data_IF_680670875864
#
_entry.id   IF_680670875864
#
_cell.length_a   1.000
_cell.length_b   1.000
_cell.length_c   1.000
_cell.angle_alpha   90.00
_cell.angle_beta   90.00
_cell.angle_gamma   90.00
#
_symmetry.space_group_name_H-M   'P 1'
#
loop_
_entity.id
_entity.type
_entity.pdbx_description
1 polymer ?
#
# COMPACT_ATOMS: atom_id res chain seq x y z
N UNK A 1 59.97 -9.54 -37.86
CA UNK A 1 58.85 -10.52 -37.78
C UNK A 1 58.25 -10.02 -36.68
N UNK A 2 57.43 -9.15 -36.41
CA UNK A 2 56.84 -8.68 -35.22
C UNK A 2 54.87 -9.18 -34.79
N UNK A 3 55.17 -10.01 -34.26
CA UNK A 3 53.48 -10.32 -33.91
C UNK A 3 53.19 -9.57 -32.68
N UNK A 4 52.02 -8.61 -33.38
CA UNK A 4 50.90 -7.76 -32.49
C UNK A 4 50.07 -8.61 -31.45
N UNK A 5 50.16 -8.88 -30.50
CA UNK A 5 49.11 -9.29 -29.65
C UNK A 5 47.85 -8.44 -29.63
N UNK A 6 46.93 -8.46 -30.01
CA UNK A 6 45.41 -7.91 -30.06
C UNK A 6 44.97 -8.52 -28.84
N UNK A 7 44.86 -8.00 -27.28
CA UNK A 7 44.29 -8.40 -26.27
C UNK A 7 43.24 -7.85 -26.35
N UNK A 8 41.88 -8.22 -26.37
CA UNK A 8 40.62 -8.14 -26.26
C UNK A 8 40.08 -8.68 -25.01
N UNK A 9 39.81 -7.07 -24.16
CA UNK A 9 39.46 -7.15 -23.24
C UNK A 9 37.72 -7.01 -23.48
N UNK A 10 37.67 -8.66 -22.43
CA UNK A 10 35.84 -8.62 -22.60
C UNK A 10 35.16 -8.10 -21.57
N UNK A 11 34.68 -6.59 -21.14
CA UNK A 11 34.38 -6.21 -20.18
C UNK A 11 32.75 -7.03 -19.79
N UNK A 12 33.28 -7.79 -19.10
CA UNK A 12 32.02 -8.14 -18.02
C UNK A 12 30.95 -6.71 -17.66
N UNK A 13 30.19 -6.41 -18.26
CA UNK A 13 29.19 -6.00 -17.45
C UNK A 13 28.20 -6.69 -16.80
N UNK A 14 28.33 -5.73 -15.09
CA UNK A 14 27.20 -7.19 -14.14
C UNK A 14 26.12 -6.70 -14.99
N UNK A 15 25.54 -8.16 -14.91
CA UNK A 15 24.20 -8.21 -15.69
C UNK A 15 23.30 -7.35 -14.04
N UNK A 16 22.71 -6.15 -14.18
CA UNK A 16 22.05 -6.12 -13.30
C UNK A 16 20.54 -7.01 -12.63
N UNK A 17 21.00 -7.76 -11.49
CA UNK A 17 19.96 -8.29 -11.08
C UNK A 17 18.80 -7.54 -11.47
N UNK A 18 17.87 -7.91 -11.82
CA UNK A 18 16.13 -7.11 -11.85
C UNK A 18 15.49 -7.20 -10.61
N UNK A 19 15.77 -5.87 -9.83
CA UNK A 19 15.07 -6.58 -8.37
C UNK A 19 13.44 -6.80 -9.07
N UNK A 20 13.24 -8.22 -8.54
CA UNK A 20 11.98 -8.48 -8.29
C UNK A 20 11.03 -7.76 -7.70
N UNK A 21 10.16 -6.81 -8.41
CA UNK A 21 9.04 -6.09 -7.44
C UNK A 21 8.76 -7.21 -6.33
N UNK A 22 8.30 -6.48 -5.57
CA UNK A 22 7.62 -6.97 -3.77
C UNK A 22 6.05 -7.08 -4.90
N UNK A 23 5.46 -8.83 -4.26
CA UNK A 23 3.78 -9.05 -4.83
C UNK A 23 3.13 -8.97 -3.09
N UNK A 24 2.29 -8.70 -3.42
CA UNK A 24 1.51 -8.57 -2.22
C UNK A 24 0.11 -9.74 -2.99
N UNK A 25 -0.43 -10.82 -2.52
CA UNK A 25 -1.35 -11.88 -2.87
C UNK A 25 -2.54 -11.30 -1.87
N UNK A 26 -3.34 -11.63 -1.94
CA UNK A 26 -4.91 -12.08 -1.19
C UNK A 26 -5.21 -13.31 -1.74
N UNK A 27 -5.14 -14.22 -0.45
CA UNK A 27 -5.67 -15.39 -0.20
C UNK A 27 -7.47 -15.85 0.44
N UNK A 28 -8.28 -15.79 0.08
CA UNK A 28 -9.45 -16.21 0.64
C UNK A 28 -9.84 -17.48 0.09
N UNK A 29 -10.74 -18.36 0.85
CA UNK A 29 -11.00 -19.59 1.01
C UNK A 29 -11.49 -20.02 -0.25
N UNK A 30 -11.55 -21.06 -0.63
CA UNK A 30 -11.89 -21.38 -1.86
C UNK A 30 -14.19 -21.64 -2.10
N UNK A 31 -13.83 -22.21 -1.14
CA UNK A 31 -15.55 -22.14 -0.42
C UNK A 31 -15.80 -21.39 0.90
N UNK A 32 -16.57 -19.96 0.23
CA UNK A 32 -17.40 -19.17 1.43
C UNK A 32 -17.92 -20.30 2.65
N UNK A 33 -18.18 -19.69 3.60
CA UNK A 33 -18.71 -20.38 4.37
C UNK A 33 -20.08 -20.13 4.14
N UNK A 34 -21.57 -20.71 4.68
CA UNK A 34 -23.02 -20.35 4.63
C UNK A 34 -22.92 -18.97 5.75
N UNK A 35 -24.14 -18.53 5.63
CA UNK A 35 -24.08 -16.74 5.94
C UNK A 35 -24.49 -17.27 7.19
N UNK A 36 -23.97 -16.31 7.80
CA UNK A 36 -23.54 -15.99 9.32
C UNK A 36 -22.16 -16.77 10.27
N UNK A 37 -21.27 -17.36 9.43
CA UNK A 37 -20.30 -17.76 9.48
C UNK A 37 -19.23 -16.96 9.17
N UNK A 38 -18.31 -17.26 10.21
CA UNK A 38 -17.11 -16.37 9.63
C UNK A 38 -15.63 -17.02 9.26
N UNK A 39 -14.92 -16.26 8.58
CA UNK A 39 -14.23 -16.79 7.61
C UNK A 39 -12.76 -15.79 7.88
N UNK A 40 -11.74 -16.60 7.20
CA UNK A 40 -10.81 -15.33 7.25
C UNK A 40 -9.77 -15.19 5.55
N UNK A 41 -9.64 -13.38 5.68
CA UNK A 41 -8.69 -13.72 4.25
C UNK A 41 -7.37 -13.21 4.87
N UNK A 42 -6.21 -14.01 4.05
CA UNK A 42 -5.27 -13.33 4.23
C UNK A 42 -4.37 -12.24 3.40
N UNK A 43 -3.80 -10.93 3.52
CA UNK A 43 -2.64 -10.98 2.69
C UNK A 43 -1.17 -11.40 2.67
N UNK A 44 -0.33 -11.66 1.47
CA UNK A 44 0.73 -12.18 2.09
C UNK A 44 1.91 -11.59 1.12
N UNK A 45 3.13 -10.99 1.42
CA UNK A 45 4.31 -10.35 0.81
C UNK A 45 5.32 -11.19 0.34
N UNK A 46 5.20 -11.38 -0.65
CA UNK A 46 6.73 -12.02 -1.27
C UNK A 46 7.54 -11.05 -2.36
N UNK A 47 8.98 -10.96 -2.24
CA UNK A 47 9.93 -10.23 -2.83
C UNK A 47 10.13 -9.34 -2.41
N UNK A 48 9.97 -9.39 -1.34
CA UNK A 48 10.66 -8.12 -0.25
C UNK A 48 11.54 -7.79 -0.07
N UNK A 49 12.02 -6.57 -1.04
CA UNK A 49 13.77 -5.92 -1.09
C UNK A 49 14.35 -5.09 0.22
N UNK A 50 13.07 -5.22 1.09
CA UNK A 50 13.36 -4.12 2.41
C UNK A 50 12.65 -3.08 2.65
N UNK A 51 11.17 -3.48 3.26
CA UNK A 51 10.85 -2.69 3.23
C UNK A 51 10.64 -1.89 5.03
N UNK A 52 10.30 -0.48 4.62
CA UNK A 52 9.98 0.77 5.13
C UNK A 52 8.61 0.98 5.68
N UNK A 53 8.07 1.20 4.85
CA UNK A 53 6.43 1.68 4.99
C UNK A 53 5.41 0.62 4.05
N UNK A 54 4.46 0.21 4.19
CA UNK A 54 3.65 -0.22 3.93
C UNK A 54 2.18 0.39 4.33
N UNK A 55 1.09 0.46 3.21
CA UNK A 55 -0.47 0.90 3.01
C UNK A 55 -1.02 -0.34 2.18
N UNK A 56 -1.93 -1.10 2.48
CA UNK A 56 -2.75 -1.94 1.49
C UNK A 56 -4.50 -1.24 1.95
N UNK A 57 -4.99 -1.38 1.04
CA UNK A 57 -6.29 -1.64 1.55
C UNK A 57 -7.16 -2.79 0.84
N UNK A 58 -7.97 -3.61 1.52
CA UNK A 58 -8.96 -4.69 0.87
C UNK A 58 -9.93 -4.23 0.49
N UNK A 59 -10.41 -4.31 -0.14
CA UNK A 59 -12.24 -3.79 -0.79
C UNK A 59 -12.34 -5.59 -0.96
N UNK A 60 -13.86 -5.17 -0.89
CA UNK A 60 -14.93 -6.22 -0.71
C UNK A 60 -16.41 -5.76 -1.09
N UNK A 61 -17.12 -6.84 -1.05
CA UNK A 61 -18.54 -6.60 -1.53
C UNK A 61 -19.15 -6.51 -0.10
N UNK A 62 -19.38 -5.57 0.92
CA UNK A 62 -20.58 -5.15 1.83
C UNK A 62 -21.55 -5.69 1.41
N UNK A 63 -22.55 -5.71 0.53
CA UNK A 63 -23.75 -7.10 0.49
C UNK A 63 -23.51 -8.32 0.79
N UNK A 64 -22.18 -9.15 0.84
CA UNK A 64 -21.97 -10.18 0.83
C UNK A 64 -21.01 -10.50 2.13
N UNK A 65 -20.29 -9.93 2.41
CA UNK A 65 -19.53 -9.81 3.84
C UNK A 65 -19.15 -8.74 4.35
N UNK A 66 -19.23 -8.80 5.66
CA UNK A 66 -18.99 -7.52 6.76
C UNK A 66 -17.43 -8.04 7.18
N UNK A 67 -16.17 -7.06 7.53
CA UNK A 67 -15.23 -7.19 8.24
C UNK A 67 -15.17 -7.28 9.36
N UNK A 68 -14.97 -8.14 10.18
CA UNK A 68 -14.92 -7.78 11.80
C UNK A 68 -13.97 -7.83 12.71
N UNK A 69 -12.66 -7.83 11.82
CA UNK A 69 -11.46 -7.29 12.22
C UNK A 69 -10.32 -7.61 11.55
N UNK A 70 -9.53 -7.42 11.58
CA UNK A 70 -8.23 -7.05 11.17
C UNK A 70 -6.89 -7.56 12.20
N UNK A 71 -5.77 -8.55 12.10
CA UNK A 71 -4.41 -8.87 12.62
C UNK A 71 -3.57 -8.85 11.74
N UNK A 72 -2.34 -7.77 12.38
CA UNK A 72 -1.57 -7.95 11.43
C UNK A 72 -0.46 -9.19 11.58
N UNK A 73 0.27 -9.52 10.89
CA UNK A 73 1.17 -10.48 10.10
C UNK A 73 2.36 -10.61 10.77
N UNK A 74 3.54 -11.54 10.71
CA UNK A 74 4.40 -11.60 11.17
C UNK A 74 5.26 -10.94 10.31
N UNK A 75 4.88 -10.74 9.15
CA UNK A 75 6.10 -9.72 8.01
C UNK A 75 6.19 -8.59 9.24
N UNK A 76 4.89 -8.14 9.20
CA UNK A 76 4.94 -6.48 10.16
C UNK A 76 5.61 -6.58 12.01
N UNK A 77 6.07 -7.54 12.03
CA UNK A 77 6.98 -7.38 13.35
C UNK A 77 7.94 -6.95 13.85
N UNK A 78 7.35 -5.44 14.84
CA UNK A 78 9.11 -4.85 14.71
C UNK A 78 8.42 -3.62 14.16
N UNK A 79 7.30 -2.95 13.57
CA UNK A 79 7.20 -2.37 12.82
C UNK A 79 5.78 -1.36 13.48
N UNK A 80 5.70 -0.21 13.64
CA UNK A 80 4.72 0.64 14.24
C UNK A 80 3.08 0.42 12.91
N UNK A 81 2.02 -0.08 13.83
CA UNK A 81 1.45 -0.62 12.85
C UNK A 81 -0.10 -0.26 13.06
N UNK A 82 -1.13 0.33 12.18
CA UNK A 82 -2.39 0.73 12.43
C UNK A 82 -3.27 -0.35 11.88
N UNK A 83 -3.80 -0.92 12.36
CA UNK A 83 -5.45 -1.23 11.44
C UNK A 83 -6.58 -0.76 11.44
N UNK A 84 -7.86 -1.09 10.60
CA UNK A 84 -9.00 -0.23 10.35
C UNK A 84 -9.67 -1.17 9.56
N UNK A 85 -10.91 -2.03 10.29
CA UNK A 85 -11.41 -2.80 9.38
C UNK A 85 -12.72 -2.46 9.16
N UNK A 86 -12.85 -0.97 9.23
CA UNK A 86 -14.28 0.11 8.58
C UNK A 86 -13.77 1.04 7.75
N UNK A 87 -12.76 0.80 7.31
CA UNK A 87 -12.07 1.96 6.80
C UNK A 87 -12.97 2.64 5.44
N UNK A 88 -13.96 2.02 5.04
CA UNK A 88 -15.22 2.33 4.71
C UNK A 88 -16.42 1.51 4.10
N UNK A 89 -17.16 1.66 4.00
CA UNK A 89 -18.42 0.81 3.91
C UNK A 89 -17.80 -0.88 3.59
N UNK A 90 -16.95 -1.10 1.95
CA UNK A 90 -16.15 -1.83 1.53
C UNK A 90 -15.17 -2.01 1.70
N UNK A 91 -14.41 -1.41 2.97
CA UNK A 91 -12.94 -1.97 2.39
C UNK A 91 -12.50 -1.88 4.17
N UNK A 92 -11.64 -2.33 4.37
CA UNK A 92 -10.38 -2.64 5.86
C UNK A 92 -8.98 -2.15 5.32
N UNK A 93 -8.17 -1.25 6.17
CA UNK A 93 -7.07 -0.87 5.67
C UNK A 93 -5.55 -1.23 6.72
N UNK A 94 -4.88 -1.77 6.36
CA UNK A 94 -3.30 -2.03 6.88
C UNK A 94 -2.45 -0.88 6.63
N UNK A 95 -2.16 -0.22 7.69
CA UNK A 95 -0.77 0.45 7.53
C UNK A 95 0.26 0.26 8.50
N UNK A 96 2.00 0.09 7.89
CA UNK A 96 3.01 -0.20 8.93
C UNK A 96 4.25 0.91 8.37
N UNK A 97 4.54 1.06 9.41
CA UNK A 97 5.55 1.96 9.17
C UNK A 97 7.17 1.79 10.05
N UNK A 98 8.18 2.25 9.76
CA UNK A 98 9.33 1.34 10.80
C UNK A 98 10.52 2.30 10.24
N UNK A 99 11.40 2.59 11.17
CA UNK A 99 12.87 3.30 10.72
C UNK A 99 13.49 2.28 10.48
N UNK A 100 13.82 1.20 10.59
CA UNK A 100 14.97 0.62 9.54
C UNK A 100 13.85 -0.80 8.73
N UNK A 101 14.41 -0.58 7.77
CA UNK A 101 14.23 -1.68 6.24
C UNK A 101 13.73 -3.15 7.33
N UNK A 102 12.44 -3.62 6.88
CA UNK A 102 12.05 -5.19 7.80
C UNK A 102 12.29 -5.56 6.21
N UNK A 103 13.29 -6.68 6.48
CA UNK A 103 13.55 -7.88 5.73
C UNK A 103 12.50 -8.99 5.66
N UNK A 104 12.28 -9.93 5.23
CA UNK A 104 11.37 -11.35 5.40
C UNK A 104 9.99 -10.88 4.01
N UNK A 105 9.48 -12.37 3.94
CA UNK A 105 8.25 -12.77 3.18
C UNK A 105 7.42 -13.29 4.33
N UNK A 106 5.95 -13.03 3.71
CA UNK A 106 4.68 -14.16 5.08
C UNK A 106 3.43 -12.82 4.63
N UNK A 107 2.86 -13.24 6.01
CA UNK A 107 1.11 -12.69 6.46
C UNK A 107 1.65 -11.51 6.33
N UNK A 108 1.27 -10.24 5.84
CA UNK A 108 1.19 -8.71 6.12
C UNK A 108 -0.17 -8.82 7.28
N UNK A 109 -0.89 -9.38 7.03
CA UNK A 109 -2.38 -9.41 7.81
C UNK A 109 -3.36 -10.09 7.47
N UNK A 110 -4.55 -10.66 8.16
CA UNK A 110 -5.37 -11.29 8.05
C UNK A 110 -6.69 -10.94 8.46
N UNK A 111 -7.91 -10.78 7.56
CA UNK A 111 -8.78 -10.04 7.48
C UNK A 111 -9.97 -10.95 8.02
N UNK A 112 -10.71 -11.04 9.44
CA UNK A 112 -11.89 -11.40 9.67
C UNK A 112 -13.06 -11.29 8.96
N UNK A 113 -13.77 -11.82 8.42
CA UNK A 113 -15.04 -11.64 7.68
C UNK A 113 -16.34 -12.42 8.16
N UNK A 114 -17.75 -11.91 8.72
CA UNK A 114 -18.94 -12.87 8.81
C UNK A 114 -19.52 -12.58 7.06
N UNK A 115 -20.18 -13.84 6.69
CA UNK A 115 -20.75 -13.92 5.59
C UNK A 115 -22.10 -13.47 5.87
N UNK A 116 -22.85 -12.18 4.93
CA UNK A 116 -23.74 -11.34 4.86
C UNK A 116 -25.06 -12.67 3.98
N UNK A 117 -24.54 -12.86 2.82
CA UNK A 117 -25.65 -13.24 1.93
C UNK A 117 -24.75 -14.32 1.08
N UNK A 118 -25.06 -15.22 0.07
CA UNK A 118 -24.47 -15.71 -0.90
C UNK A 118 -23.80 -14.95 -2.05
N UNK A 119 -22.65 -15.83 -2.33
CA UNK A 119 -21.98 -15.02 -3.81
C UNK A 119 -20.65 -14.32 -3.17
N UNK A 120 -20.05 -14.29 -4.27
CA UNK A 120 -18.69 -13.42 -4.56
C UNK A 120 -18.27 -12.04 -4.05
N UNK A 121 -17.79 -12.38 -2.80
CA UNK A 121 -17.30 -10.83 -1.82
C UNK A 121 -16.39 -10.18 -2.60
N UNK A 122 -15.98 -10.39 -3.65
CA UNK A 122 -14.87 -9.79 -4.31
C UNK A 122 -14.01 -8.93 -4.48
N UNK A 123 -13.26 -9.44 -3.25
CA UNK A 123 -11.47 -9.13 -2.64
C UNK A 123 -10.60 -9.04 -3.21
N UNK A 124 -10.31 -7.52 -3.26
CA UNK A 124 -9.09 -6.96 -4.18
C UNK A 124 -8.20 -6.06 -3.12
N UNK A 125 -6.87 -5.95 -3.44
CA UNK A 125 -6.24 -4.56 -2.87
C UNK A 125 -6.24 -3.52 -3.62
N UNK A 126 -5.92 -2.23 -3.04
CA UNK A 126 -6.04 -1.26 -3.21
C UNK A 126 -5.30 -0.19 -2.71
N UNK A 127 -4.94 0.46 -2.89
CA UNK A 127 -4.24 2.08 -2.23
C UNK A 127 -3.17 1.46 -1.92
N UNK A 128 -2.04 0.77 -2.62
CA UNK A 128 -1.22 0.28 -1.83
C UNK A 128 0.29 1.14 -2.04
N UNK A 129 0.49 1.45 -1.18
CA UNK A 129 1.87 2.14 -1.23
C UNK A 129 3.21 1.05 -0.27
N UNK A 130 4.11 0.74 -0.92
CA UNK A 130 5.39 0.12 -0.51
C UNK A 130 6.41 1.01 -0.51
N UNK A 131 6.96 1.62 0.65
CA UNK A 131 8.62 2.05 0.72
C UNK A 131 9.25 1.24 0.60
N UNK A 132 10.60 0.97 0.37
CA UNK A 132 11.33 0.07 0.20
C UNK A 132 12.50 1.14 1.21
N UNK A 133 14.11 0.33 1.35
CA UNK A 133 14.61 0.68 2.56
C UNK A 133 15.41 1.96 2.52
N UNK A 134 15.14 2.35 1.29
CA UNK A 134 15.57 4.16 1.20
C UNK A 134 14.05 4.92 1.08
N UNK A 135 13.66 4.41 1.95
CA UNK A 135 12.12 5.09 1.95
C UNK A 135 11.29 5.53 0.42
N UNK A 136 11.70 5.18 -0.40
CA UNK A 136 11.36 5.31 -1.91
C UNK A 136 10.03 4.44 -2.11
N UNK A 137 9.05 5.27 -2.54
CA UNK A 137 7.62 4.20 -3.21
C UNK A 137 8.15 3.60 -4.46
N UNK A 138 7.98 2.09 -3.98
CA UNK A 138 8.22 1.09 -5.08
C UNK A 138 6.74 0.88 -5.70
N UNK A 139 6.68 0.19 -6.97
CA UNK A 139 5.79 -0.58 -7.83
C UNK A 139 5.57 -2.14 -6.96
N UNK A 140 4.45 -2.11 -5.90
CA UNK A 140 4.08 -3.57 -5.54
C UNK A 140 2.87 -4.14 -6.65
N UNK A 141 3.25 -5.22 -6.75
CA UNK A 141 2.35 -6.14 -7.61
C UNK A 141 1.01 -6.64 -6.67
N UNK A 142 0.28 -7.08 -7.40
CA UNK A 142 -1.22 -7.53 -6.89
C UNK A 142 -1.15 -8.85 -7.32
N UNK A 143 -1.47 -10.10 -6.58
CA UNK A 143 -2.70 -11.00 -7.31
C UNK A 143 -3.95 -11.45 -6.16
N UNK A 144 -4.86 -12.30 -6.63
CA UNK A 144 -6.06 -12.56 -5.86
C UNK A 144 -5.99 -13.66 -5.92
N UNK A 145 -6.12 -14.52 -4.93
CA UNK A 145 -5.96 -16.51 -5.04
C UNK A 145 -7.65 -16.74 -5.60
N UNK A 146 -8.07 -16.23 -6.35
CA UNK A 146 -9.26 -16.91 -7.39
C UNK A 146 -9.16 -16.69 -8.43
N UNK A 147 -7.78 -17.44 -9.14
CA UNK A 147 -7.65 -18.16 -10.54
C UNK A 147 -7.75 -17.12 -11.50
N UNK A 148 -7.52 -15.95 -11.18
CA UNK A 148 -7.66 -14.50 -12.15
C UNK A 148 -6.54 -13.77 -11.95
N UNK A 149 -5.75 -13.53 -12.69
CA UNK A 149 -5.17 -12.98 -13.08
C UNK A 149 -5.42 -11.39 -13.32
N UNK A 150 -5.81 -10.65 -12.32
CA UNK A 150 -5.54 -9.33 -12.54
C UNK A 150 -4.28 -8.62 -12.69
N UNK A 151 -3.57 -8.84 -13.76
CA UNK A 151 -2.52 -8.21 -14.55
C UNK A 151 -3.10 -6.71 -14.18
N UNK A 152 -3.41 -5.89 -13.27
CA UNK A 152 -3.58 -4.53 -13.43
C UNK A 152 -2.30 -4.23 -13.30
N UNK A 153 -1.86 -3.94 -14.91
CA UNK A 153 -0.74 -3.31 -15.08
C UNK A 153 -0.87 -1.81 -14.91
N UNK A 154 -0.07 -1.15 -13.92
CA UNK A 154 -0.21 0.37 -13.54
C UNK A 154 0.27 1.01 -15.35
N UNK A 155 -0.91 0.94 -16.01
CA UNK A 155 -1.30 1.84 -17.34
C UNK A 155 -1.08 3.07 -16.55
N UNK A 156 0.28 3.79 -16.64
CA UNK A 156 0.12 5.13 -16.95
C UNK A 156 -0.75 5.47 -18.52
N UNK A 157 -2.12 6.15 -18.20
CA UNK A 157 -1.97 6.42 -19.03
C UNK A 157 -3.64 7.35 -18.33
N UNK A 158 -3.39 8.25 -18.55
CA UNK A 158 -4.40 9.22 -17.98
C UNK A 158 -6.04 8.83 -18.64
N UNK A 159 -7.04 9.82 -18.06
CA UNK A 159 -8.66 9.82 -18.93
C UNK A 159 -9.84 9.50 -18.20
N UNK A 160 -10.26 10.23 -17.24
CA UNK A 160 -11.02 10.12 -17.28
C UNK A 160 -12.46 9.29 -16.34
N UNK A 161 -11.95 9.79 -15.11
CA UNK A 161 -13.53 10.10 -14.57
C UNK A 161 -13.87 11.08 -13.54
N UNK A 162 -14.03 11.77 -13.66
CA UNK A 162 -14.45 13.22 -12.62
C UNK A 162 -15.64 12.95 -11.80
N UNK A 163 -14.53 12.63 -10.72
CA UNK A 163 -16.01 12.94 -9.57
C UNK A 163 -15.84 14.64 -9.49
N UNK A 164 -17.16 15.38 -9.74
CA UNK A 164 -17.11 17.03 -9.53
C UNK A 164 -16.11 17.59 -8.75
N UNK A 165 -15.93 18.57 -9.31
CA UNK A 165 -15.20 19.77 -9.40
C UNK A 165 -15.76 19.94 -7.43
N UNK A 166 -14.73 19.99 -6.79
CA UNK A 166 -14.31 20.69 -5.39
C UNK A 166 -12.91 21.21 -5.88
N UNK A 167 -13.12 22.78 -5.75
CA UNK A 167 -12.28 23.82 -5.99
C UNK A 167 -10.72 23.66 -6.18
N UNK A 168 -10.40 23.80 -7.41
CA UNK A 168 -9.20 24.36 -7.26
C UNK A 168 -8.29 25.14 -6.50
N UNK A 169 -7.39 24.81 -5.38
CA UNK A 169 -6.97 25.59 -4.29
C UNK A 169 -6.31 24.10 -3.24
N UNK A 170 -5.22 24.60 -3.35
CA UNK A 170 -4.30 24.16 -2.56
C UNK A 170 -4.63 24.73 -1.04
N UNK A 171 -4.84 23.57 -0.18
CA UNK A 171 -5.44 23.93 1.23
C UNK A 171 -4.07 24.22 1.96
N UNK A 172 -2.84 24.07 1.74
CA UNK A 172 -1.21 24.62 2.30
C UNK A 172 -0.81 25.40 1.26
N UNK A 173 -0.52 26.74 1.35
CA UNK A 173 0.38 27.21 0.35
C UNK A 173 1.72 27.17 0.13
N UNK A 174 2.71 26.39 1.26
CA UNK A 174 3.77 25.65 0.52
C UNK A 174 3.52 24.50 0.62
N UNK A 175 2.56 23.53 0.01
CA UNK A 175 2.09 22.08 -0.41
C UNK A 175 2.36 22.11 -2.06
N UNK A 176 2.95 22.57 -2.95
CA UNK A 176 2.39 22.36 -4.47
C UNK A 176 1.76 20.66 -4.59
N UNK A 177 1.01 20.75 -5.92
CA UNK A 177 0.26 19.23 -5.92
C UNK A 177 1.98 18.28 -6.52
N UNK A 178 2.86 19.23 -6.64
CA UNK A 178 4.12 18.25 -7.30
C UNK A 178 4.92 17.47 -6.14
N UNK A 179 4.36 17.78 -4.61
CA UNK A 179 4.68 17.30 -3.52
C UNK A 179 4.73 15.93 -3.43
N UNK A 180 5.09 15.27 -3.38
CA UNK A 180 5.19 13.77 -2.91
C UNK A 180 3.50 13.38 -1.70
N UNK A 181 3.74 13.99 -0.67
CA UNK A 181 3.07 13.92 0.18
C UNK A 181 1.47 14.81 0.06
N UNK A 182 1.40 15.75 -1.19
CA UNK A 182 0.35 16.54 -1.71
C UNK A 182 -1.15 15.74 -0.84
N UNK A 183 -1.48 14.68 -2.15
CA UNK A 183 -2.73 13.66 -1.58
C UNK A 183 -3.08 13.41 -0.24
N UNK A 184 -1.80 12.88 0.51
CA UNK A 184 -1.51 12.59 1.83
C UNK A 184 -2.22 13.90 2.50
N UNK A 185 -1.66 14.97 2.45
CA UNK A 185 -1.84 15.93 3.39
C UNK A 185 -3.27 16.71 2.90
N UNK A 186 -3.51 17.14 2.00
CA UNK A 186 -4.91 16.99 1.52
C UNK A 186 -6.10 16.82 1.86
N UNK A 187 -6.31 14.97 2.17
CA UNK A 187 -6.75 14.09 2.70
C UNK A 187 -6.58 14.12 4.37
N UNK A 188 -5.69 14.48 4.81
CA UNK A 188 -6.13 14.17 6.20
C UNK A 188 -6.61 15.72 6.32
N UNK A 189 -6.14 17.17 6.39
CA UNK A 189 -6.81 18.17 6.29
C UNK A 189 -8.44 18.47 5.73
N UNK A 190 -8.82 17.74 4.60
CA UNK A 190 -9.85 17.64 4.66
C UNK A 190 -11.03 16.91 5.23
N UNK A 191 -10.20 15.83 6.35
CA UNK A 191 -10.97 14.91 7.15
C UNK A 191 -10.71 15.45 8.78
N UNK A 192 -10.14 16.27 8.69
CA UNK A 192 -9.52 16.84 9.89
C UNK A 192 -8.93 16.35 10.92
N UNK A 193 -7.95 15.65 10.54
CA UNK A 193 -6.74 14.92 11.46
C UNK A 193 -5.25 16.18 11.24
N UNK A 194 -4.90 16.73 10.46
CA UNK A 194 -4.22 17.88 10.16
C UNK A 194 -4.75 19.16 9.74
N UNK A 195 -4.31 20.37 10.65
CA UNK A 195 -5.36 21.53 10.34
C UNK A 195 -4.19 22.37 10.11
N UNK A 196 -2.58 22.12 9.80
CA UNK A 196 -1.86 23.18 9.62
C UNK A 196 -1.22 24.42 10.07
N UNK A 197 -0.93 25.27 10.12
CA UNK A 197 -0.43 26.30 10.54
C UNK A 197 -1.34 27.72 10.50
N UNK A 198 -1.68 28.57 11.38
CA UNK A 198 -2.46 29.83 11.48
C UNK A 198 -2.02 30.79 9.99
N UNK A 199 -0.77 30.84 9.52
CA UNK A 199 -0.10 31.26 8.59
C UNK A 199 -0.76 31.09 7.02
N UNK A 200 -1.40 29.69 7.28
CA UNK A 200 -2.14 28.70 5.82
C UNK A 200 -0.79 28.17 5.43
N UNK A 201 0.41 27.67 6.08
CA UNK A 201 1.28 26.66 5.72
C UNK A 201 1.06 24.97 6.73
N UNK A 202 1.50 23.98 5.72
CA UNK A 202 1.54 22.87 6.29
C UNK A 202 2.74 22.17 7.31
N UNK A 203 4.02 22.97 6.18
CA UNK A 203 5.28 22.96 6.62
C UNK A 203 5.54 21.15 6.93
N UNK A 204 5.70 20.48 5.98
CA UNK A 204 5.97 19.30 5.74
C UNK A 204 7.37 18.58 6.25
N UNK A 205 8.22 19.59 5.64
CA UNK A 205 9.80 18.95 6.40
C UNK A 205 10.05 19.58 7.59
N UNK A 206 9.09 20.35 8.49
CA UNK A 206 9.17 20.58 9.91
C UNK A 206 9.19 19.62 10.59
N UNK A 207 10.19 19.46 11.76
CA UNK A 207 9.98 18.59 12.69
C UNK A 207 9.04 18.59 13.87
N UNK A 208 8.07 17.31 14.06
CA UNK A 208 7.05 17.78 14.70
C UNK A 208 7.58 17.59 16.85
N UNK A 209 7.08 18.60 17.22
CA UNK A 209 7.00 18.53 18.38
C UNK A 209 6.48 17.61 19.46
N UNK A 210 6.47 17.22 20.27
CA UNK A 210 5.73 16.24 21.08
C UNK A 210 4.41 16.99 21.37
N UNK A 211 4.33 18.14 21.71
CA UNK A 211 2.97 19.15 21.82
C UNK A 211 2.16 18.83 20.61
N UNK A 212 2.98 18.86 19.55
CA UNK A 212 1.80 18.84 18.59
C UNK A 212 1.44 17.77 18.17
N UNK A 213 2.50 16.58 18.32
CA UNK A 213 1.81 15.06 18.21
C UNK A 213 0.56 14.89 19.41
N UNK A 214 0.26 15.24 20.56
CA UNK A 214 -0.70 15.16 21.38
C UNK A 214 -2.09 16.00 21.01
N UNK A 215 -1.82 16.80 20.08
CA UNK A 215 -3.28 17.73 19.91
C UNK A 215 -4.25 16.53 19.08
#
# INVERSE_FOLDING_TARGET
AGILALALLLAFAPAALAATSPLLRVSAPEEVPAVGKTFTVTAELSGNPGMTALECTLAFDAARVECTGVTTGSVLGGMLTATNESYSANSAKVVAASASAVTGNGTVATFTFRVLSDGDANFRLTDIVFGDRDCEEIACRTETAAGRDNTGESSETGAGETPAAAASGTTFSDVPASFWGYSAIERAAGVGLAGGFPDGTFRPNAAVSRAQFVQ
#
